data_IF_753046914638
#
_entry.id   IF_753046914638
#
_cell.length_a   1.000
_cell.length_b   1.000
_cell.length_c   1.000
_cell.angle_alpha   90.00
_cell.angle_beta   90.00
_cell.angle_gamma   90.00
#
_symmetry.space_group_name_H-M   'P 1'
#
loop_
_entity.id
_entity.type
_entity.pdbx_description
1 polymer ?
#
# COMPACT_ATOMS: atom_id res chain seq x y z
N UNK A 1 -1.11 7.51 -16.00
CA UNK A 1 -0.04 7.16 -14.76
C UNK A 1 -0.88 7.22 -13.04
N UNK A 2 -0.65 6.16 -12.76
CA UNK A 2 -1.38 5.85 -11.20
C UNK A 2 -0.72 6.99 -10.30
N UNK A 3 -1.86 7.33 -9.25
CA UNK A 3 -1.76 8.71 -8.72
C UNK A 3 -0.90 7.84 -7.35
N UNK A 4 -0.45 9.11 -6.37
CA UNK A 4 0.68 8.52 -5.23
C UNK A 4 -0.29 8.23 -4.26
N UNK A 5 0.12 7.29 -3.63
CA UNK A 5 -1.00 6.38 -2.11
C UNK A 5 -0.11 7.01 -1.11
N UNK A 6 -0.99 7.78 -0.51
CA UNK A 6 -0.44 8.40 0.91
C UNK A 6 -0.60 7.70 1.89
N UNK A 7 0.23 8.13 3.50
CA UNK A 7 0.19 7.08 4.24
C UNK A 7 -1.18 6.67 4.84
N UNK A 8 -2.27 7.65 4.83
CA UNK A 8 -3.36 7.53 5.36
C UNK A 8 -4.41 6.73 4.79
N UNK A 9 -3.73 6.81 3.08
CA UNK A 9 -4.59 5.96 2.01
C UNK A 9 -4.42 4.56 2.12
N UNK A 10 -2.99 4.37 2.62
CA UNK A 10 -2.43 3.06 2.69
C UNK A 10 -2.40 2.52 3.69
N UNK A 11 -3.15 2.49 4.76
CA UNK A 11 -3.83 1.92 5.91
C UNK A 11 -4.91 1.56 5.63
N UNK A 12 -5.86 2.53 5.10
CA UNK A 12 -7.03 2.19 3.93
C UNK A 12 -7.05 0.86 3.45
N UNK A 13 -6.28 0.81 2.62
CA UNK A 13 -6.17 -0.06 1.38
C UNK A 13 -5.66 -1.20 1.79
N UNK A 14 -4.60 -1.41 3.51
CA UNK A 14 -4.18 -2.64 3.85
C UNK A 14 -5.54 -3.18 4.33
N UNK A 15 -6.37 -2.62 4.61
CA UNK A 15 -8.00 -3.68 5.36
C UNK A 15 -8.34 -3.74 3.88
N UNK A 16 -8.33 -3.22 3.10
CA UNK A 16 -9.35 -3.23 1.91
C UNK A 16 -8.67 -4.75 0.87
N UNK A 17 -7.69 -4.51 1.45
CA UNK A 17 -6.95 -5.62 0.28
C UNK A 17 -7.13 -6.65 1.21
N UNK A 18 -7.21 -7.10 2.31
CA UNK A 18 -7.30 -8.26 3.69
C UNK A 18 -8.74 -8.42 3.36
N UNK A 19 -9.57 -8.24 3.50
CA UNK A 19 -11.17 -8.25 3.92
C UNK A 19 -11.63 -8.31 2.64
N UNK A 20 -11.04 -7.32 1.51
CA UNK A 20 -12.16 -7.13 0.54
C UNK A 20 -13.56 -8.17 -0.16
N UNK A 21 -14.19 -8.33 -0.41
CA UNK A 21 -15.29 -7.00 -0.75
C UNK A 21 -15.76 -6.85 0.78
N UNK A 22 -15.55 -5.17 1.39
CA UNK A 22 -15.69 -4.96 2.73
C UNK A 22 -16.45 -3.37 2.51
N UNK A 23 -17.14 -3.53 3.38
CA UNK A 23 -18.13 -2.06 3.76
C UNK A 23 -17.38 -1.11 4.28
N UNK A 24 -17.91 0.31 3.72
CA UNK A 24 -17.09 1.78 4.28
C UNK A 24 -17.32 1.21 6.14
N UNK A 25 -18.50 1.01 6.62
CA UNK A 25 -18.80 1.17 7.70
C UNK A 25 -17.72 -0.03 8.43
N UNK A 26 -17.83 -0.84 8.02
CA UNK A 26 -16.66 -2.17 8.51
C UNK A 26 -15.54 -1.81 8.31
N UNK A 27 -15.00 -1.12 7.67
CA UNK A 27 -13.43 -0.09 6.96
C UNK A 27 -13.62 0.71 8.51
N UNK A 28 -14.49 1.50 8.70
CA UNK A 28 -14.31 2.52 9.91
C UNK A 28 -14.73 1.80 11.25
N UNK A 29 -15.02 0.59 11.20
CA UNK A 29 -14.89 -0.28 12.63
C UNK A 29 -13.39 -0.64 12.99
N UNK A 30 -13.08 -1.17 11.93
CA UNK A 30 -11.69 -1.62 12.23
C UNK A 30 -10.63 -0.31 12.23
N UNK A 31 -10.79 0.47 11.36
CA UNK A 31 -10.03 1.96 11.61
C UNK A 31 -10.07 2.47 13.02
N UNK A 32 -11.01 2.35 13.70
CA UNK A 32 -11.68 3.28 14.83
C UNK A 32 -10.30 2.21 16.02
N UNK A 33 -10.62 0.63 15.57
CA UNK A 33 -9.89 -0.56 16.83
C UNK A 33 -8.54 -0.15 16.40
N UNK A 34 -8.08 -0.12 14.82
CA UNK A 34 -6.34 -0.36 14.85
C UNK A 34 -5.62 0.70 14.88
N UNK A 35 -6.06 1.80 14.18
CA UNK A 35 -5.75 3.25 13.90
C UNK A 35 -6.12 4.32 14.77
N UNK A 36 -7.19 4.40 15.75
CA UNK A 36 -8.08 5.39 16.50
C UNK A 36 -8.60 6.20 15.60
N UNK A 37 -9.19 6.14 14.56
CA UNK A 37 -9.50 7.24 13.61
C UNK A 37 -10.82 6.97 14.09
N UNK A 38 -11.89 8.33 13.72
CA UNK A 38 -13.18 8.01 13.73
C UNK A 38 -13.44 8.30 12.48
N UNK A 39 -14.73 8.29 12.54
CA UNK A 39 -15.82 7.35 11.28
C UNK A 39 -15.08 8.84 10.43
N UNK A 40 -15.71 9.81 10.36
CA UNK A 40 -15.64 10.89 9.32
C UNK A 40 -14.37 10.54 9.00
N UNK A 41 -13.13 10.75 9.27
CA UNK A 41 -11.55 10.64 8.83
C UNK A 41 -11.51 9.40 8.00
N UNK A 42 -12.13 8.45 8.27
CA UNK A 42 -12.25 6.97 7.52
C UNK A 42 -13.32 7.09 6.65
N UNK A 43 -14.01 7.69 6.12
CA UNK A 43 -14.92 7.73 5.11
C UNK A 43 -14.24 8.63 4.34
N UNK A 44 -13.45 9.82 4.61
CA UNK A 44 -12.68 10.89 3.41
C UNK A 44 -11.72 10.14 3.03
N UNK A 45 -11.00 9.28 3.81
CA UNK A 45 -9.82 8.62 3.04
C UNK A 45 -10.66 7.70 1.53
N UNK A 46 -11.56 6.89 2.10
CA UNK A 46 -12.11 6.21 1.42
C UNK A 46 -12.69 7.09 -0.02
N UNK A 47 -13.31 7.92 0.13
CA UNK A 47 -13.66 8.60 -0.70
C UNK A 47 -12.81 9.65 -1.52
N UNK A 48 -10.92 9.29 -1.08
CA UNK A 48 -10.35 10.12 -1.82
C UNK A 48 -9.86 8.66 -2.75
N UNK A 49 -9.91 7.77 -1.78
CA UNK A 49 -9.36 6.24 -2.63
C UNK A 49 -10.35 6.08 -3.80
N UNK A 50 -11.33 6.10 -3.51
CA UNK A 50 -12.67 5.94 -4.91
C UNK A 50 -12.34 6.95 -6.04
N UNK A 51 -12.03 8.36 -5.60
CA UNK A 51 -11.94 9.45 -6.95
C UNK A 51 -10.83 9.15 -7.22
N UNK A 52 -9.36 8.49 -6.62
CA UNK A 52 -8.14 8.54 -7.51
C UNK A 52 -8.20 6.63 -7.95
N UNK A 53 -9.24 6.26 -8.28
CA UNK A 53 -9.95 5.11 -8.95
C UNK A 53 -8.69 3.93 -8.54
N UNK A 54 -7.96 3.79 -7.42
CA UNK A 54 -8.33 2.72 -6.23
C UNK A 54 -8.96 1.57 -6.15
N UNK A 55 -10.23 1.96 -6.00
CA UNK A 55 -11.36 1.19 -5.25
C UNK A 55 -12.45 1.73 -6.18
N UNK A 56 -13.50 0.44 -6.08
CA UNK A 56 -14.62 0.61 -7.02
C UNK A 56 -15.93 0.73 -5.05
N UNK A 57 -16.34 1.70 -5.79
CA UNK A 57 -18.03 1.45 -4.93
C UNK A 57 -19.36 0.63 -5.51
N UNK A 58 -19.75 -0.45 -4.34
CA UNK A 58 -20.70 -0.65 -4.95
C UNK A 58 -21.40 -0.46 -3.94
N UNK A 59 -23.44 0.25 -4.81
CA UNK A 59 -24.28 0.17 -3.90
C UNK A 59 -25.15 -0.79 -3.58
N UNK A 60 -26.22 -1.13 -2.73
CA UNK A 60 -26.16 -0.46 -1.54
C UNK A 60 -25.24 -1.16 -0.47
N UNK A 61 -24.80 -0.12 0.44
CA UNK A 61 -23.95 -0.53 1.42
C UNK A 61 -22.50 -0.32 1.24
N UNK A 62 -22.29 0.88 0.32
CA UNK A 62 -21.05 1.16 0.17
C UNK A 62 -19.86 -0.02 0.27
N UNK A 63 -20.33 -0.96 -0.67
CA UNK A 63 -18.89 -2.04 -0.45
C UNK A 63 -17.75 -1.79 -1.31
N UNK A 64 -16.52 -2.20 -1.05
CA UNK A 64 -15.59 -1.34 -1.45
C UNK A 64 -14.89 -2.46 -2.02
N UNK A 65 -14.15 -2.55 -3.31
CA UNK A 65 -12.85 -3.39 -3.86
C UNK A 65 -12.05 -2.79 -4.44
N UNK A 66 -11.19 -3.87 -4.14
CA UNK A 66 -9.66 -2.82 -4.83
C UNK A 66 -9.67 -3.26 -6.17
N UNK A 67 -9.49 -2.02 -7.03
CA UNK A 67 -9.06 -1.75 -8.76
C UNK A 67 -8.17 -2.57 -8.74
N UNK A 68 -6.81 -1.98 -7.83
CA UNK A 68 -5.61 -2.16 -8.00
C UNK A 68 -4.78 -2.93 -6.83
N UNK A 69 -4.55 -4.47 -7.19
CA UNK A 69 -3.64 -5.01 -6.16
C UNK A 69 -2.67 -4.64 -5.72
N UNK A 70 -2.39 -5.28 -4.06
CA UNK A 70 -1.47 -4.86 -3.52
C UNK A 70 0.04 -4.97 -3.91
N UNK A 71 0.33 -6.59 -4.77
CA UNK A 71 1.57 -6.65 -5.38
C UNK A 71 1.71 -5.10 -6.78
N UNK A 72 0.50 -4.97 -7.25
CA UNK A 72 0.31 -3.82 -8.49
C UNK A 72 0.90 -2.27 -7.56
N UNK A 73 0.40 -2.06 -6.65
CA UNK A 73 0.87 -1.06 -6.06
C UNK A 73 2.04 -1.03 -5.46
N UNK A 74 2.47 -1.99 -4.63
CA UNK A 74 4.05 -1.98 -4.17
C UNK A 74 5.21 -1.76 -5.52
N UNK A 75 4.98 -2.23 -6.68
CA UNK A 75 5.50 -1.75 -7.33
C UNK A 75 5.17 -0.49 -8.06
N UNK A 76 4.58 -0.10 -7.92
CA UNK A 76 4.35 1.52 -8.05
C UNK A 76 4.98 2.70 -7.54
N UNK A 77 4.74 1.82 -6.32
CA UNK A 77 5.13 2.54 -5.08
C UNK A 77 6.93 2.82 -4.81
N UNK A 78 7.32 1.11 -5.23
CA UNK A 78 9.22 1.01 -4.99
C UNK A 78 9.39 1.99 -6.62
N UNK A 79 9.15 2.00 -7.76
CA UNK A 79 9.22 2.72 -8.97
C UNK A 79 9.40 4.02 -9.00
N UNK A 80 8.47 4.79 -8.47
CA UNK A 80 8.18 6.25 -7.80
C UNK A 80 9.37 6.66 -6.67
N UNK A 81 9.28 5.49 -5.88
CA UNK A 81 10.44 6.26 -4.24
C UNK A 81 12.16 5.85 -5.53
N UNK A 82 12.20 4.78 -6.26
CA UNK A 82 13.37 4.67 -7.08
C UNK A 82 13.55 6.51 -8.03
N UNK A 83 12.76 6.71 -8.53
CA UNK A 83 13.01 7.57 -9.39
C UNK A 83 13.19 8.85 -8.68
N UNK A 84 12.33 8.96 -7.42
CA UNK A 84 12.16 10.57 -6.80
C UNK A 84 13.42 10.35 -5.94
N UNK A 85 13.77 9.73 -5.30
CA UNK A 85 14.83 9.82 -4.17
C UNK A 85 16.43 9.13 -4.86
N UNK A 86 15.85 8.52 -5.62
CA UNK A 86 17.34 7.74 -5.62
C UNK A 86 18.03 8.00 -7.08
N UNK A 87 17.49 8.67 -8.23
CA UNK A 87 17.69 8.69 -9.01
C UNK A 87 17.61 8.11 -10.32
N UNK A 88 16.59 7.25 -10.39
CA UNK A 88 16.65 5.92 -11.34
C UNK A 88 17.17 4.86 -10.95
N UNK A 89 18.19 4.85 -9.58
CA UNK A 89 18.76 3.91 -9.18
C UNK A 89 18.38 2.70 -8.35
N UNK A 90 18.37 1.70 -8.98
CA UNK A 90 17.67 0.62 -8.07
C UNK A 90 19.26 0.28 -7.07
N UNK A 91 20.45 0.03 -7.30
CA UNK A 91 21.63 -0.45 -6.41
C UNK A 91 21.56 1.24 -5.66
N UNK A 92 21.38 2.12 -5.83
CA UNK A 92 21.25 3.29 -4.58
C UNK A 92 20.71 3.14 -3.73
N UNK A 93 19.11 2.52 -3.94
CA UNK A 93 18.03 2.13 -3.09
C UNK A 93 18.35 1.08 -2.18
N UNK A 94 19.05 -0.16 -2.62
CA UNK A 94 19.54 -1.90 -1.55
C UNK A 94 20.77 -1.14 -1.36
N UNK A 95 21.46 -0.06 -1.50
CA UNK A 95 22.55 0.18 -0.83
C UNK A 95 22.05 1.12 0.37
N UNK A 96 21.19 2.06 0.18
CA UNK A 96 20.42 2.63 1.56
C UNK A 96 20.12 1.37 2.89
N UNK A 97 18.90 1.15 2.02
CA UNK A 97 18.75 -0.52 2.82
C UNK A 97 19.55 -1.30 3.95
N UNK A 98 20.69 -2.01 3.30
CA UNK A 98 21.75 -2.41 3.62
C UNK A 98 22.14 -1.73 4.80
N UNK A 99 22.05 -0.24 4.59
CA UNK A 99 22.96 0.38 5.19
C UNK A 99 22.16 0.60 6.61
N UNK A 100 21.12 1.03 6.25
CA UNK A 100 19.46 1.19 7.39
C UNK A 100 19.61 0.41 8.25
N UNK A 101 19.80 -0.94 8.29
CA UNK A 101 19.57 -2.42 9.11
C UNK A 101 20.11 -3.21 8.71
N UNK A 102 21.28 -3.68 9.78
CA UNK A 102 21.69 -5.34 9.38
C UNK A 102 20.63 -6.21 8.82
N UNK A 103 21.24 -6.92 7.62
CA UNK A 103 20.17 -7.91 7.02
C UNK A 103 20.27 -9.44 8.16
N UNK A 104 19.65 -10.24 8.37
CA UNK A 104 19.86 -12.04 8.77
C UNK A 104 20.68 -12.11 7.64
N UNK A 105 21.55 -13.54 8.23
CA UNK A 105 21.66 -14.27 7.02
C UNK A 105 20.30 -14.83 5.90
N UNK A 106 20.11 -15.44 6.48
CA UNK A 106 18.45 -15.91 6.04
C UNK A 106 17.94 -14.90 4.97
N UNK A 107 17.82 -13.34 5.66
CA UNK A 107 17.86 -12.59 5.04
C UNK A 107 18.35 -12.33 3.34
N UNK A 108 19.80 -12.55 3.74
CA UNK A 108 20.86 -12.22 2.88
C UNK A 108 20.44 -13.52 1.54
N UNK A 109 20.45 -14.55 2.05
CA UNK A 109 20.39 -15.90 1.60
C UNK A 109 18.78 -15.91 0.02
N UNK A 110 17.59 -15.41 0.97
CA UNK A 110 16.78 -15.04 -0.05
C UNK A 110 16.25 -14.11 -0.95
N UNK A 111 17.23 -13.06 -0.32
CA UNK A 111 17.55 -11.84 -1.48
C UNK A 111 18.72 -12.32 -2.52
N UNK A 112 19.53 -13.18 -2.26
CA UNK A 112 20.10 -13.70 -3.61
C UNK A 112 19.54 -14.72 -4.15
N UNK A 113 18.45 -15.48 -3.80
CA UNK A 113 17.92 -16.64 -4.71
C UNK A 113 17.16 -15.81 -5.38
N UNK A 114 16.31 -14.21 -4.84
CA UNK A 114 15.71 -13.59 -6.31
C UNK A 114 16.22 -13.31 -7.01
N UNK A 115 17.00 -12.44 -6.76
CA UNK A 115 18.05 -12.05 -7.76
C UNK A 115 18.74 -12.79 -8.80
N UNK A 116 19.17 -14.20 -8.18
CA UNK A 116 19.93 -15.26 -8.92
C UNK A 116 18.74 -15.67 -10.27
N UNK A 117 17.46 -15.78 -9.67
CA UNK A 117 16.32 -16.29 -10.35
C UNK A 117 15.46 -15.70 -11.68
N UNK A 118 16.21 -14.16 -12.03
CA UNK A 118 16.32 -13.50 -12.98
C UNK A 118 16.88 -13.97 -14.36
#
# INVERSE_FOLDING_TARGET
MKEKLFDSEAKVMEIIWAKSPISAKDISLIAAETIGWNKNTTYTVIKKLEAKGFIQRDDPGFICTPLVSQSQMQKIEAASLVNKVFGGSRKALFSALLEAEPLSKEEINELRKLIDNR
#
